data_IF_904723031489
#
_entry.id   IF_904723031489
#
_cell.length_a   1.000
_cell.length_b   1.000
_cell.length_c   1.000
_cell.angle_alpha   90.00
_cell.angle_beta   90.00
_cell.angle_gamma   90.00
#
_symmetry.space_group_name_H-M   'P 1'
#
loop_
_entity.id
_entity.type
_entity.pdbx_description
1 polymer ?
#
# COMPACT_ATOMS: atom_id res chain seq x y z
N UNK A 1 3.65 -25.70 3.12
CA UNK A 1 1.85 -26.52 2.95
C UNK A 1 1.88 -26.20 1.68
N UNK A 2 1.24 -27.65 1.56
CA UNK A 2 0.48 -28.22 0.22
C UNK A 2 -1.15 -28.01 -0.02
N UNK A 3 -1.13 -27.07 -0.64
CA UNK A 3 -3.22 -26.88 -1.61
C UNK A 3 -3.33 -27.50 -2.12
N UNK A 4 -4.20 -28.52 -2.59
CA UNK A 4 -4.55 -29.20 -3.33
C UNK A 4 -5.43 -28.03 -4.42
N UNK A 5 -4.95 -28.08 -5.96
CA UNK A 5 -5.98 -27.00 -6.86
C UNK A 5 -7.25 -27.25 -6.86
N UNK A 6 -7.88 -26.05 -6.64
CA UNK A 6 -9.56 -26.24 -6.04
C UNK A 6 -10.27 -26.22 -4.54
N UNK A 7 -9.07 -26.41 -3.66
CA UNK A 7 -9.62 -26.03 -2.56
C UNK A 7 -9.26 -24.61 -1.80
N UNK A 8 -8.93 -23.44 -2.61
CA UNK A 8 -8.72 -22.29 -1.96
C UNK A 8 -9.10 -21.26 -3.43
N UNK A 9 -9.69 -20.22 -3.26
CA UNK A 9 -10.37 -19.63 -4.15
C UNK A 9 -9.37 -17.65 -3.74
N UNK A 10 -9.58 -16.78 -4.79
CA UNK A 10 -9.04 -15.49 -5.09
C UNK A 10 -10.55 -15.21 -4.15
N UNK A 11 -10.01 -14.33 -2.80
CA UNK A 11 -10.98 -13.72 -1.96
C UNK A 11 -10.71 -14.83 -0.60
N UNK A 12 -10.36 -16.23 -0.53
CA UNK A 12 -10.07 -16.66 0.80
C UNK A 12 -8.91 -15.94 1.29
N UNK A 13 -9.31 -16.07 3.34
CA UNK A 13 -8.36 -15.73 3.96
C UNK A 13 -7.41 -17.13 4.51
N UNK A 14 -5.95 -16.95 4.87
CA UNK A 14 -5.34 -17.47 5.18
C UNK A 14 -4.23 -17.16 6.05
N UNK A 15 -3.96 -17.97 7.06
CA UNK A 15 -2.23 -17.70 7.40
C UNK A 15 -1.59 -19.09 7.71
N UNK A 16 0.08 -18.62 7.62
CA UNK A 16 0.98 -19.92 7.20
C UNK A 16 0.75 -20.21 8.70
N UNK A 17 0.69 -21.55 9.17
CA UNK A 17 1.33 -22.59 10.60
C UNK A 17 2.62 -22.75 10.41
N UNK A 18 3.44 -21.96 11.50
CA UNK A 18 4.84 -22.43 11.53
C UNK A 18 4.86 -23.21 12.76
N UNK A 19 5.61 -24.35 12.45
CA UNK A 19 6.21 -25.50 13.31
C UNK A 19 7.82 -24.91 14.08
N UNK A 20 7.91 -24.23 14.96
CA UNK A 20 9.31 -24.11 15.53
C UNK A 20 10.20 -24.86 16.09
N UNK A 21 11.50 -24.86 16.04
CA UNK A 21 11.92 -25.97 16.39
C UNK A 21 12.16 -26.91 17.55
N UNK A 22 11.47 -25.86 18.22
CA UNK A 22 10.99 -26.22 19.93
C UNK A 22 9.76 -27.75 19.94
N UNK A 23 8.84 -27.47 18.70
CA UNK A 23 7.48 -28.23 18.34
C UNK A 23 6.71 -27.60 18.36
N UNK A 24 6.74 -26.20 18.69
CA UNK A 24 5.30 -25.35 19.07
C UNK A 24 5.10 -24.65 17.48
N UNK A 25 3.33 -25.19 17.91
CA UNK A 25 2.81 -24.36 16.21
C UNK A 25 2.52 -22.84 16.39
N UNK A 26 2.81 -22.05 16.10
CA UNK A 26 2.50 -20.81 15.46
C UNK A 26 1.84 -20.33 14.52
N UNK A 27 0.86 -19.32 14.60
CA UNK A 27 0.24 -18.90 13.49
C UNK A 27 0.93 -17.83 12.40
N UNK A 28 1.16 -17.26 11.70
CA UNK A 28 1.95 -16.13 11.13
C UNK A 28 1.20 -15.47 9.82
N UNK A 29 1.45 -14.46 9.51
CA UNK A 29 1.28 -13.59 8.00
C UNK A 29 1.99 -13.96 6.94
N UNK A 30 1.33 -14.01 5.55
CA UNK A 30 2.17 -14.42 4.76
C UNK A 30 2.66 -13.06 4.43
N UNK A 31 4.05 -12.93 4.75
CA UNK A 31 5.26 -11.95 4.44
C UNK A 31 4.88 -10.88 3.31
N UNK A 32 4.42 -12.19 2.26
CA UNK A 32 4.58 -11.49 0.53
C UNK A 32 3.11 -11.25 0.30
N UNK A 33 2.44 -11.10 1.14
CA UNK A 33 0.86 -11.10 1.24
C UNK A 33 0.69 -9.94 0.05
N UNK A 34 -0.76 -9.34 -0.98
CA UNK A 34 -0.69 -7.93 -1.53
C UNK A 34 -1.98 -7.86 -0.98
N UNK A 35 -3.01 -8.16 0.22
CA UNK A 35 -3.79 -7.75 0.38
C UNK A 35 -3.86 -8.74 1.83
N UNK A 36 -3.95 -7.86 2.71
CA UNK A 36 -4.96 -8.20 4.20
C UNK A 36 -6.56 -8.30 4.26
N UNK A 37 -7.21 -8.92 5.48
CA UNK A 37 -7.91 -8.26 5.85
C UNK A 37 -8.71 -7.02 6.48
N UNK A 38 -9.58 -6.72 6.56
CA UNK A 38 -10.08 -5.09 7.44
C UNK A 38 -9.73 -5.04 8.32
N UNK A 39 -8.83 -4.09 9.10
CA UNK A 39 -8.29 -4.35 10.78
C UNK A 39 -9.58 -4.44 11.75
N UNK A 40 -9.40 -5.82 12.62
CA UNK A 40 -8.55 -6.13 13.33
C UNK A 40 -7.97 -7.02 12.65
N UNK A 41 -8.49 -7.60 11.89
CA UNK A 41 -7.98 -8.72 10.97
C UNK A 41 -6.40 -8.71 10.13
N UNK A 42 -5.76 -9.64 10.85
CA UNK A 42 -4.40 -10.23 10.15
C UNK A 42 -4.15 -11.02 9.11
N UNK A 43 -4.87 -11.57 8.94
CA UNK A 43 -4.90 -12.55 7.72
C UNK A 43 -4.64 -12.52 6.66
N UNK A 44 -4.08 -12.75 6.03
CA UNK A 44 -3.54 -12.33 4.40
C UNK A 44 -5.02 -12.53 3.19
N UNK A 45 -5.45 -12.50 2.44
CA UNK A 45 -6.41 -12.81 1.67
C UNK A 45 -5.62 -13.03 0.14
N UNK A 46 -5.95 -14.12 0.13
CA UNK A 46 -5.70 -14.64 -1.62
C UNK A 46 -6.10 -13.79 -2.88
N UNK A 47 -5.33 -13.35 -3.50
CA UNK A 47 -5.92 -11.55 -4.21
C UNK A 47 -4.59 -11.98 -5.64
N UNK A 48 -5.65 -11.74 -6.68
CA UNK A 48 -5.11 -11.84 -7.73
C UNK A 48 -4.89 -10.34 -8.45
N UNK A 49 -3.88 -9.77 -8.74
CA UNK A 49 -3.95 -8.40 -9.47
C UNK A 49 -4.21 -8.50 -10.77
N UNK A 50 -5.17 -7.72 -10.95
CA UNK A 50 -5.23 -8.14 -13.12
C UNK A 50 -4.26 -7.32 -13.70
N UNK A 51 -3.62 -7.31 -14.65
CA UNK A 51 -2.47 -6.75 -15.70
C UNK A 51 -2.93 -5.35 -15.76
N UNK A 52 -2.59 -3.99 -15.64
CA UNK A 52 -2.70 -2.72 -15.92
C UNK A 52 -2.79 -2.57 -17.39
N UNK A 53 -3.54 -2.07 -18.26
CA UNK A 53 -2.91 -1.49 -19.40
C UNK A 53 -2.66 0.39 -18.76
N UNK A 54 -1.44 0.33 -18.99
CA UNK A 54 -1.26 1.97 -18.34
C UNK A 54 -0.98 3.08 -20.24
N UNK A 55 -2.18 3.47 -19.32
CA UNK A 55 -1.81 5.07 -20.53
C UNK A 55 -1.07 6.19 -20.31
N UNK A 56 0.06 6.29 -19.33
CA UNK A 56 1.22 6.69 -18.81
C UNK A 56 2.02 7.22 -19.94
N UNK A 57 2.07 6.58 -20.78
CA UNK A 57 3.63 6.50 -21.74
C UNK A 57 4.25 8.00 -22.35
N UNK A 58 3.01 8.65 -22.34
CA UNK A 58 4.03 10.43 -22.36
C UNK A 58 4.91 10.60 -20.62
N UNK A 59 4.10 10.29 -19.58
CA UNK A 59 4.90 10.90 -18.45
C UNK A 59 6.30 9.73 -18.26
N UNK A 60 6.39 8.85 -18.86
CA UNK A 60 7.35 7.69 -18.43
C UNK A 60 8.89 8.10 -19.55
N UNK A 61 8.05 8.86 -20.94
CA UNK A 61 9.12 9.22 -21.57
C UNK A 61 9.39 10.44 -21.68
N UNK A 62 8.85 11.56 -20.71
CA UNK A 62 8.92 12.61 -20.19
C UNK A 62 9.98 12.42 -19.37
N UNK A 63 10.20 11.53 -18.36
CA UNK A 63 10.65 11.30 -16.98
C UNK A 63 11.60 11.13 -17.53
N UNK A 64 12.40 9.65 -18.40
CA UNK A 64 13.57 9.36 -18.49
C UNK A 64 14.59 10.23 -18.55
N UNK A 65 14.84 11.27 -19.80
CA UNK A 65 15.86 12.39 -19.20
C UNK A 65 15.90 13.27 -18.04
N UNK A 66 15.06 13.37 -17.44
CA UNK A 66 14.59 13.99 -16.21
C UNK A 66 15.89 13.74 -15.58
N UNK A 67 16.85 14.87 -15.09
CA UNK A 67 17.67 14.93 -13.86
C UNK A 67 16.97 15.40 -12.60
N UNK A 68 17.07 14.15 -11.20
CA UNK A 68 16.83 15.16 -9.96
C UNK A 68 17.44 15.87 -9.86
N UNK A 69 18.87 16.11 -9.94
CA UNK A 69 19.88 17.37 -9.74
C UNK A 69 19.78 18.41 -10.16
N UNK A 70 19.30 18.40 -11.58
CA UNK A 70 19.56 19.70 -11.99
C UNK A 70 17.75 20.41 -12.78
N UNK A 71 16.82 19.37 -12.33
CA UNK A 71 15.32 19.90 -12.63
C UNK A 71 14.68 20.45 -11.09
N UNK A 72 14.26 21.29 -11.13
CA UNK A 72 13.20 22.13 -10.10
C UNK A 72 12.29 20.74 -9.39
N UNK A 73 12.22 20.64 -8.22
CA UNK A 73 11.52 19.12 -7.51
C UNK A 73 10.67 20.25 -6.04
N UNK A 74 9.47 19.87 -5.84
CA UNK A 74 8.67 20.33 -5.43
C UNK A 74 7.71 19.05 -4.51
N UNK A 75 7.53 18.72 -3.45
CA UNK A 75 7.04 17.42 -3.28
C UNK A 75 6.36 17.68 -2.18
N UNK A 76 4.83 17.26 -2.13
CA UNK A 76 3.49 17.40 -1.36
C UNK A 76 3.73 15.95 -0.81
N UNK A 77 4.08 16.04 0.77
CA UNK A 77 3.79 14.77 1.98
C UNK A 77 3.15 15.03 2.10
N UNK A 78 2.03 13.89 2.32
CA UNK A 78 0.35 13.67 2.52
C UNK A 78 0.62 12.42 3.40
N UNK A 79 -0.29 12.47 4.68
CA UNK A 79 -0.61 11.19 5.27
C UNK A 79 -2.31 10.94 4.94
N UNK A 80 -2.45 9.86 3.59
CA UNK A 80 -3.96 9.54 2.99
C UNK A 80 -5.02 9.65 4.32
N UNK A 81 -5.09 9.23 5.72
CA UNK A 81 -6.49 9.25 6.42
C UNK A 81 -6.54 9.94 7.19
N UNK A 82 -5.47 11.37 7.49
CA UNK A 82 -5.56 12.54 8.03
C UNK A 82 -6.13 13.89 7.00
N UNK A 83 -5.45 13.66 5.59
CA UNK A 83 -5.65 14.89 4.47
C UNK A 83 -6.67 14.99 4.60
N UNK A 84 -7.96 15.18 4.09
CA UNK A 84 -9.35 15.26 4.01
C UNK A 84 -10.16 14.22 4.56
N UNK A 85 -11.59 14.02 4.61
CA UNK A 85 -12.57 13.23 5.03
C UNK A 85 -13.85 13.73 4.38
N UNK A 86 -14.59 12.48 4.33
CA UNK A 86 -15.60 12.94 3.54
C UNK A 86 -16.80 13.36 4.87
N UNK A 87 -17.87 14.26 4.86
CA UNK A 87 -18.67 14.82 5.75
C UNK A 87 -19.11 13.97 7.01
N UNK A 88 -19.07 12.50 6.44
CA UNK A 88 -19.53 11.53 7.22
C UNK A 88 -18.43 10.59 8.29
N UNK A 89 -17.18 11.76 8.05
CA UNK A 89 -16.38 10.72 8.79
C UNK A 89 -15.49 10.02 8.43
N UNK A 90 -16.12 9.13 6.82
CA UNK A 90 -15.68 8.34 6.42
C UNK A 90 -13.93 8.76 5.51
N UNK A 91 -12.60 7.75 5.47
CA UNK A 91 -11.12 8.11 4.97
C UNK A 91 -11.80 8.17 3.52
N UNK A 92 -11.13 8.84 2.70
CA UNK A 92 -10.91 9.27 1.32
C UNK A 92 -10.01 7.44 0.78
N UNK A 93 -10.92 7.14 -0.10
CA UNK A 93 -10.14 6.19 -1.19
C UNK A 93 -9.27 6.71 -2.14
N UNK A 94 -8.44 5.59 -2.91
CA UNK A 94 -7.31 6.39 -3.85
C UNK A 94 -8.15 7.09 -4.51
N UNK A 95 -9.58 6.50 -5.15
CA UNK A 95 -10.56 7.22 -6.04
C UNK A 95 -10.75 8.36 -5.72
N UNK A 96 -10.83 8.49 -4.37
CA UNK A 96 -11.19 10.15 -3.79
C UNK A 96 -10.17 11.30 -4.27
N UNK A 97 -8.92 10.78 -3.58
CA UNK A 97 -7.86 11.03 -3.64
C UNK A 97 -7.31 11.36 -4.73
N UNK A 98 -7.21 10.77 -6.32
CA UNK A 98 -7.34 10.81 -7.36
C UNK A 98 -8.71 11.87 -7.87
N UNK A 99 -9.15 12.61 -7.50
CA UNK A 99 -9.93 13.83 -8.10
C UNK A 99 -10.16 14.59 -6.81
N UNK A 100 -9.66 14.89 -6.19
CA UNK A 100 -9.23 16.10 -4.68
C UNK A 100 -7.32 16.54 -4.83
N UNK A 101 -6.71 15.15 -4.65
CA UNK A 101 -5.73 15.45 -3.82
C UNK A 101 -4.89 15.84 -5.23
N UNK A 102 -4.94 15.59 -5.97
CA UNK A 102 -4.29 15.80 -7.72
C UNK A 102 -4.77 16.67 -8.35
N UNK A 103 -5.51 17.54 -8.20
CA UNK A 103 -5.89 19.04 -8.82
C UNK A 103 -5.53 19.81 -7.52
N UNK A 104 -5.51 19.63 -6.49
CA UNK A 104 -5.30 20.58 -5.12
C UNK A 104 -3.42 20.31 -5.61
N UNK A 105 -2.68 19.63 -5.47
CA UNK A 105 -1.21 19.49 -5.36
C UNK A 105 -0.41 20.27 -6.58
N UNK A 106 -1.42 20.06 -8.34
CA UNK A 106 -1.32 20.60 -9.23
C UNK A 106 -1.36 22.38 -8.91
N UNK A 107 -2.87 22.60 -8.83
CA UNK A 107 -2.96 24.33 -8.59
C UNK A 107 -2.04 24.75 -7.68
N UNK A 108 -1.33 24.29 -6.66
CA UNK A 108 -0.06 24.89 -5.61
C UNK A 108 1.48 24.81 -6.27
N UNK A 109 1.31 24.07 -7.64
CA UNK A 109 2.86 24.05 -8.45
C UNK A 109 3.72 23.22 -8.13
N UNK A 110 3.10 22.10 -7.03
CA UNK A 110 4.00 20.70 -7.14
C UNK A 110 4.46 19.82 -7.89
N UNK A 111 5.29 19.08 -7.60
CA UNK A 111 5.88 18.63 -8.80
C UNK A 111 5.23 16.68 -8.61
N UNK A 112 5.65 16.30 -7.47
CA UNK A 112 4.99 15.02 -6.64
C UNK A 112 4.49 15.51 -5.68
N UNK A 113 3.71 14.06 -5.56
CA UNK A 113 2.74 13.70 -4.08
C UNK A 113 3.96 12.82 -3.58
N UNK A 114 4.25 12.58 -2.26
CA UNK A 114 4.71 11.33 -1.08
C UNK A 114 3.70 11.48 -0.50
N UNK A 115 3.32 9.98 -0.54
CA UNK A 115 2.91 9.20 0.39
C UNK A 115 3.43 8.97 1.68
N UNK A 116 3.51 9.06 3.08
CA UNK A 116 3.88 8.99 3.90
C UNK A 116 3.23 7.13 4.26
N UNK A 117 3.54 6.34 4.46
CA UNK A 117 3.40 5.00 5.11
C UNK A 117 2.16 4.14 4.04
N UNK A 118 1.95 3.62 3.29
CA UNK A 118 0.52 3.13 2.77
C UNK A 118 0.42 1.72 3.22
N UNK A 119 0.78 1.30 3.03
CA UNK A 119 1.35 -0.43 3.70
C UNK A 119 0.76 -1.02 4.86
N UNK A 120 -0.19 -1.90 4.66
CA UNK A 120 -0.79 -2.56 5.52
C UNK A 120 -0.23 -2.21 7.59
N UNK A 121 -1.07 -2.01 8.54
CA UNK A 121 -0.20 -1.64 9.61
C UNK A 121 -1.33 -1.87 10.54
N UNK A 122 -1.40 -2.60 11.86
CA UNK A 122 -2.39 -2.70 13.17
C UNK A 122 -3.15 -1.49 13.41
N UNK A 123 -1.85 -0.57 13.56
CA UNK A 123 -2.49 0.46 14.80
C UNK A 123 -2.10 1.98 13.60
N UNK A 124 -3.45 2.24 13.60
CA UNK A 124 -3.52 3.72 12.78
C UNK A 124 -3.16 4.76 13.48
N UNK A 125 -2.72 4.65 14.78
CA UNK A 125 -2.02 5.84 15.59
C UNK A 125 -0.16 5.60 15.22
N UNK A 126 0.11 4.96 14.78
CA UNK A 126 1.79 4.58 14.14
C UNK A 126 1.43 5.40 12.25
N UNK A 127 0.75 6.23 11.83
CA UNK A 127 0.89 7.01 10.71
C UNK A 127 1.36 5.43 9.59
N UNK A 128 1.21 4.17 9.81
CA UNK A 128 1.67 3.23 8.79
C UNK A 128 2.84 2.79 8.92
N UNK A 129 3.76 3.67 10.08
CA UNK A 129 5.36 3.36 10.66
C UNK A 129 5.83 2.20 11.62
N UNK A 130 4.55 1.13 11.70
CA UNK A 130 4.69 -0.16 12.04
C UNK A 130 4.01 -1.36 11.23
N UNK A 131 4.60 -1.55 10.41
CA UNK A 131 3.97 -2.35 9.41
C UNK A 131 4.00 -3.57 10.06
N UNK A 132 2.88 -4.46 8.81
CA UNK A 132 2.78 -5.77 9.32
C UNK A 132 2.37 -6.97 7.99
N UNK A 133 2.46 -5.73 6.78
CA UNK A 133 2.36 -6.19 5.72
C UNK A 133 2.65 -5.27 4.24
N UNK A 134 4.54 -5.79 4.00
CA UNK A 134 5.51 -4.56 3.43
C UNK A 134 4.71 -4.62 1.89
N UNK A 135 4.27 -6.06 1.37
CA UNK A 135 3.27 -5.43 0.10
C UNK A 135 2.38 -5.28 -0.28
N UNK A 136 1.54 -5.07 0.83
CA UNK A 136 0.14 -5.08 0.76
C UNK A 136 -0.16 -3.48 1.30
N UNK A 137 -1.37 -2.44 0.08
CA UNK A 137 -1.66 -1.62 0.94
C UNK A 137 -2.96 -1.90 2.11
N UNK A 138 -2.75 -0.61 2.97
CA UNK A 138 -3.97 -0.62 3.92
C UNK A 138 -5.35 -0.93 3.17
N UNK A 139 -5.64 -1.66 3.47
CA UNK A 139 -7.36 -1.90 3.28
C UNK A 139 -8.17 -0.73 2.66
N UNK A 140 -8.18 0.18 4.03
CA UNK A 140 -8.88 1.24 3.76
C UNK A 140 -9.24 2.49 2.52
N UNK A 141 -7.64 1.89 1.94
CA UNK A 141 -7.88 3.35 1.21
C UNK A 141 -8.35 2.28 -0.37
N UNK A 142 -8.46 1.46 -0.29
CA UNK A 142 -9.04 0.56 -1.73
C UNK A 142 -8.36 -0.69 -1.93
N UNK A 143 -8.37 -1.01 -3.23
CA UNK A 143 -7.87 -2.37 -3.72
C UNK A 143 -6.25 -1.47 -4.73
N UNK A 144 -5.37 -2.56 -4.87
CA UNK A 144 -4.45 -2.86 -5.51
C UNK A 144 -4.63 -1.95 -6.21
N UNK A 145 -5.70 -1.97 -7.78
CA UNK A 145 -6.04 -1.41 -8.65
C UNK A 145 -6.20 -0.13 -8.51
N UNK A 146 -7.16 0.14 -7.53
CA UNK A 146 -7.59 1.33 -7.10
C UNK A 146 -5.67 2.82 -6.84
N UNK A 147 -5.01 1.76 -6.23
CA UNK A 147 -3.68 2.38 -6.65
C UNK A 147 -3.16 2.68 -7.72
N UNK A 148 -3.19 1.34 -8.79
CA UNK A 148 -2.57 1.69 -9.89
C UNK A 148 -3.45 3.04 -10.66
N UNK A 149 -4.41 3.06 -10.45
CA UNK A 149 -5.25 3.91 -11.30
C UNK A 149 -5.48 5.53 -11.09
N UNK A 150 -4.90 5.60 -9.75
CA UNK A 150 -4.64 6.91 -8.67
C UNK A 150 -2.85 7.33 -9.24
N UNK A 151 -2.09 6.24 -9.27
CA UNK A 151 -1.08 6.65 -10.13
C UNK A 151 -0.57 6.94 -11.49
N UNK A 152 -1.17 6.01 -12.03
CA UNK A 152 -2.03 6.92 -13.64
C UNK A 152 -2.49 8.12 -13.82
N UNK A 153 -3.49 8.52 -13.11
CA UNK A 153 -4.16 9.68 -12.95
C UNK A 153 -3.20 11.25 -12.60
N UNK A 154 -2.64 10.84 -11.62
CA UNK A 154 -0.97 11.60 -10.94
C UNK A 154 -0.19 11.78 -12.37
N UNK A 155 0.16 10.80 -12.93
CA UNK A 155 0.77 10.85 -14.16
C UNK A 155 0.38 11.72 -15.39
N UNK A 156 -0.77 11.79 -15.64
CA UNK A 156 -1.34 12.12 -16.60
C UNK A 156 -1.79 13.56 -16.09
N UNK A 157 -1.70 13.81 -15.31
CA UNK A 157 -1.75 15.48 -14.54
C UNK A 157 -0.39 15.46 -15.05
N UNK A 158 0.81 15.02 -14.58
CA UNK A 158 2.17 15.46 -14.75
C UNK A 158 2.81 15.35 -13.51
N UNK A 159 2.11 14.52 -12.54
CA UNK A 159 2.43 14.81 -10.98
C UNK A 159 3.00 13.16 -10.73
N UNK A 160 4.27 12.81 -10.11
CA UNK A 160 5.25 11.87 -9.38
C UNK A 160 4.40 11.29 -8.17
N UNK A 161 4.52 10.23 -8.25
CA UNK A 161 3.84 9.48 -6.88
C UNK A 161 5.56 8.88 -6.40
N UNK A 162 4.87 9.18 -5.01
CA UNK A 162 6.07 8.23 -4.38
C UNK A 162 5.25 7.86 -2.85
N UNK A 163 6.33 6.68 -2.45
CA UNK A 163 5.71 5.98 -1.45
C UNK A 163 7.20 6.02 -0.32
N UNK A 164 6.84 6.46 0.93
CA UNK A 164 7.47 6.48 2.45
C UNK A 164 7.97 4.83 2.20
N UNK A 165 9.22 4.24 2.06
CA UNK A 165 9.44 2.80 2.17
C UNK A 165 9.84 2.58 3.69
N UNK A 166 9.34 1.81 4.78
CA UNK A 166 9.76 1.78 6.23
C UNK A 166 10.43 0.27 6.34
N UNK A 167 11.57 0.04 5.93
CA UNK A 167 11.98 -1.51 5.77
C UNK A 167 12.43 -2.09 7.43
N UNK A 168 12.63 -0.87 8.33
CA UNK A 168 13.39 -1.03 9.99
C UNK A 168 12.31 -1.72 10.74
N UNK A 169 11.29 -0.65 10.79
CA UNK A 169 9.94 -0.97 12.19
C UNK A 169 9.02 -1.59 11.36
N UNK A 170 8.93 -3.09 11.49
CA UNK A 170 7.97 -4.14 11.97
C UNK A 170 7.32 -4.37 12.82
N UNK A 171 5.84 -4.02 13.28
CA UNK A 171 5.14 -4.65 14.26
C UNK A 171 5.77 -5.82 15.11
N UNK A 172 5.73 -5.87 16.64
CA UNK A 172 6.25 -6.82 17.13
C UNK A 172 4.73 -7.73 17.47
N UNK A 173 3.88 -7.90 17.03
CA UNK A 173 2.37 -8.13 17.08
C UNK A 173 3.05 -10.02 17.03
N UNK A 174 2.95 -11.29 17.46
CA UNK A 174 3.07 -12.33 17.47
C UNK A 174 2.76 -12.79 16.26
N UNK A 175 1.66 -12.62 15.60
CA UNK A 175 1.76 -13.18 14.30
C UNK A 175 2.56 -12.49 12.72
N UNK A 176 2.44 -11.53 13.35
CA UNK A 176 3.35 -10.60 12.32
C UNK A 176 5.14 -11.00 12.13
N UNK A 177 6.05 -9.99 11.73
CA UNK A 177 7.49 -10.66 11.20
C UNK A 177 8.19 -11.16 12.47
N UNK A 178 8.01 -10.28 13.37
CA UNK A 178 9.24 -10.67 14.63
C UNK A 178 8.64 -12.13 14.79
N UNK A 179 9.94 -12.53 15.52
CA UNK A 179 10.43 -14.02 15.60
C UNK A 179 9.83 -15.23 14.64
N UNK A 180 9.63 -14.63 13.26
CA UNK A 180 8.77 -15.08 12.22
C UNK A 180 8.95 -17.02 12.19
N UNK A 181 10.40 -17.62 12.17
CA UNK A 181 10.69 -18.29 12.02
C UNK A 181 11.33 -19.70 13.56
N UNK A 182 11.22 -18.97 14.71
CA UNK A 182 11.54 -18.97 15.65
C UNK A 182 12.28 -17.73 16.52
#
# INVERSE_FOLDING_TARGET
VYLLAGQVATGDYYKYLVTRSTGQMIEKLDPYAIRFGERPDTAAQLYDISPKDWQDKAWLTKRRPWDMFTSPVSIYEVHASSWQRHDDGRLYTFSDLAKTLIPYVKSLGFTHIEFMPLMTHPLGMSWGYQLTGYFALEHTYGTPEAFQDFVEAAHLAGIGVMIDWVPGHFSQNDDALAYYDG
#
